data_IF_832190819629
#
_entry.id   IF_832190819629
#
_cell.length_a   1.000
_cell.length_b   1.000
_cell.length_c   1.000
_cell.angle_alpha   90.00
_cell.angle_beta   90.00
_cell.angle_gamma   90.00
#
_symmetry.space_group_name_H-M   'P 1'
#
loop_
_entity.id
_entity.type
_entity.pdbx_description
1 polymer ?
#
# COMPACT_ATOMS: atom_id res chain seq x y z
N UNK A 1 2.26 -5.97 -26.20
CA UNK A 1 3.13 -6.30 -25.12
C UNK A 1 2.07 -7.47 -23.93
N UNK A 2 2.65 -8.14 -23.27
CA UNK A 2 1.86 -9.03 -22.46
C UNK A 2 1.14 -8.30 -21.38
N UNK A 3 -0.31 -8.60 -21.20
CA UNK A 3 -0.58 -7.40 -20.25
C UNK A 3 -2.21 -8.22 -19.47
N UNK A 4 -2.30 -8.03 -17.84
CA UNK A 4 -3.60 -8.61 -17.18
C UNK A 4 -4.55 -7.00 -17.11
N UNK A 5 -5.27 -7.26 -17.91
CA UNK A 5 -6.87 -6.56 -18.30
C UNK A 5 -7.93 -6.78 -18.00
N UNK A 6 -8.66 -5.48 -17.33
CA UNK A 6 -10.24 -5.70 -17.74
C UNK A 6 -10.83 -5.81 -19.35
N UNK A 7 -11.55 -6.71 -19.96
CA UNK A 7 -12.21 -6.30 -20.85
C UNK A 7 -13.15 -6.83 -21.19
N UNK A 8 -14.15 -5.58 -21.38
CA UNK A 8 -16.12 -6.48 -21.30
C UNK A 8 -16.29 -7.43 -19.78
N UNK A 9 -15.71 -6.59 -18.77
CA UNK A 9 -15.81 -7.36 -17.83
C UNK A 9 -15.08 -8.50 -17.34
N UNK A 10 -14.55 -8.88 -18.16
CA UNK A 10 -13.59 -10.22 -17.52
C UNK A 10 -12.17 -9.98 -17.73
N UNK A 11 -11.48 -10.77 -16.45
CA UNK A 11 -10.32 -10.66 -15.98
C UNK A 11 -9.59 -11.36 -17.39
N UNK A 12 -8.83 -10.99 -18.48
CA UNK A 12 -8.45 -11.51 -19.39
C UNK A 12 -6.26 -11.36 -19.40
N UNK A 13 -5.70 -12.75 -19.56
CA UNK A 13 -4.18 -12.84 -19.38
C UNK A 13 -3.68 -12.84 -20.55
N UNK A 14 -2.60 -11.82 -21.59
CA UNK A 14 -1.84 -12.57 -22.18
C UNK A 14 -1.48 -11.43 -23.17
N UNK A 15 -0.56 -11.89 -24.30
CA UNK A 15 -0.45 -11.00 -25.22
C UNK A 15 -1.28 -10.10 -26.31
N UNK A 16 -0.50 -9.19 -27.10
CA UNK A 16 -1.14 -8.58 -28.28
C UNK A 16 -2.03 -6.95 -27.39
N UNK A 17 -1.79 -6.59 -26.33
CA UNK A 17 -1.98 -5.42 -25.51
C UNK A 17 -1.03 -4.41 -26.40
N UNK A 18 -1.78 -3.47 -26.74
CA UNK A 18 -0.90 -2.02 -27.18
C UNK A 18 0.48 -1.72 -26.48
N UNK A 19 1.21 -1.04 -26.75
CA UNK A 19 2.62 -1.02 -25.89
C UNK A 19 2.15 0.60 -26.37
N UNK A 20 2.47 1.19 -24.67
CA UNK A 20 2.27 2.82 -24.57
C UNK A 20 3.47 3.56 -24.95
N UNK A 21 2.73 4.62 -25.48
CA UNK A 21 3.44 5.70 -26.68
C UNK A 21 4.28 6.51 -25.26
N UNK A 22 5.07 6.95 -25.89
CA UNK A 22 6.20 8.50 -25.31
C UNK A 22 5.67 9.49 -25.31
N UNK A 23 5.26 10.03 -24.66
CA UNK A 23 4.45 11.56 -24.86
C UNK A 23 5.32 12.51 -23.95
N UNK A 24 5.10 13.46 -24.42
CA UNK A 24 6.07 14.71 -23.50
C UNK A 24 5.26 14.45 -21.95
N UNK A 25 6.54 14.77 -20.79
CA UNK A 25 6.41 14.18 -19.30
C UNK A 25 5.90 13.32 -19.08
N UNK A 26 5.60 12.12 -19.88
CA UNK A 26 5.42 10.66 -20.25
C UNK A 26 6.97 9.66 -19.90
N UNK A 27 7.16 8.97 -19.08
CA UNK A 27 8.10 7.60 -19.07
C UNK A 27 7.23 6.37 -19.37
N UNK A 28 8.29 5.55 -19.98
CA UNK A 28 7.47 4.19 -19.97
C UNK A 28 8.60 3.47 -19.54
N UNK A 29 7.89 2.77 -18.83
CA UNK A 29 8.69 1.97 -17.82
C UNK A 29 8.76 0.58 -17.96
N UNK A 30 9.79 -0.50 -18.29
CA UNK A 30 9.55 -1.40 -18.18
C UNK A 30 9.85 -1.82 -16.89
N UNK A 31 8.48 -2.85 -16.44
CA UNK A 31 8.14 -3.41 -15.11
C UNK A 31 8.90 -4.70 -14.55
N UNK A 32 9.57 -4.92 -13.56
CA UNK A 32 10.32 -5.66 -13.18
C UNK A 32 9.58 -6.26 -12.33
N UNK A 33 9.12 -6.27 -11.29
CA UNK A 33 7.91 -6.05 -10.13
C UNK A 33 6.63 -5.78 -10.03
N UNK A 34 5.81 -6.44 -9.75
CA UNK A 34 4.09 -6.04 -9.46
C UNK A 34 4.14 -6.38 -8.17
N UNK A 35 3.82 -5.71 -6.79
CA UNK A 35 2.99 -6.31 -5.77
C UNK A 35 1.50 -6.12 -5.98
N UNK A 36 0.76 -7.22 -5.71
CA UNK A 36 -0.63 -7.67 -5.89
C UNK A 36 -1.50 -6.61 -4.18
N UNK A 37 -1.75 -5.32 -5.14
CA UNK A 37 -2.64 -4.85 -3.76
C UNK A 37 -4.24 -5.04 -3.54
N UNK A 38 -4.73 -4.69 -2.78
CA UNK A 38 -6.49 -4.98 -2.53
C UNK A 38 -7.20 -4.15 -3.40
N UNK A 39 -6.20 -3.08 -4.04
CA UNK A 39 -7.38 -2.29 -4.88
C UNK A 39 -7.09 -3.18 -6.33
N UNK A 40 -6.07 -3.95 -6.62
CA UNK A 40 -5.99 -4.61 -7.92
C UNK A 40 -7.21 -5.86 -7.97
N UNK A 41 -7.13 -6.79 -6.62
CA UNK A 41 -8.37 -7.55 -6.04
C UNK A 41 -9.55 -6.73 -6.12
N UNK A 42 -9.87 -5.66 -5.38
CA UNK A 42 -11.03 -5.32 -6.18
C UNK A 42 -11.58 -5.07 -7.05
N UNK A 43 -10.72 -4.34 -8.43
CA UNK A 43 -10.87 -4.16 -9.62
C UNK A 43 -11.13 -6.03 -9.99
N UNK A 44 -10.35 -6.83 -9.82
CA UNK A 44 -10.28 -8.76 -10.42
C UNK A 44 -11.53 -8.86 -10.17
N UNK A 45 -12.80 -8.38 -9.13
CA UNK A 45 -13.59 -8.81 -8.65
C UNK A 45 -14.97 -8.04 -8.99
N UNK A 46 -14.44 -7.03 -9.94
CA UNK A 46 -15.50 -5.93 -10.13
C UNK A 46 -16.61 -5.61 -9.22
N UNK A 47 -15.61 -4.82 -8.01
CA UNK A 47 -15.91 -4.13 -6.77
C UNK A 47 -15.81 -2.63 -7.23
N UNK A 48 -14.27 -2.75 -8.11
CA UNK A 48 -14.24 -1.24 -8.53
C UNK A 48 -13.87 -1.13 -9.82
N UNK A 49 -14.79 -0.56 -10.59
CA UNK A 49 -14.91 -0.18 -12.31
C UNK A 49 -13.59 0.22 -12.47
N UNK A 50 -13.03 -0.68 -13.63
CA UNK A 50 -12.12 -0.48 -14.66
C UNK A 50 -11.99 -1.27 -15.80
N UNK A 51 -11.96 -0.90 -16.81
CA UNK A 51 -11.12 -1.38 -18.21
C UNK A 51 -9.60 -0.94 -18.38
N UNK A 52 -9.01 -1.98 -19.24
CA UNK A 52 -7.93 -1.78 -18.76
C UNK A 52 -6.92 -2.73 -18.28
N UNK A 53 -5.68 -2.45 -17.66
CA UNK A 53 -4.27 -3.05 -17.40
C UNK A 53 -4.37 -2.55 -16.18
N UNK A 54 -4.30 -3.88 -15.16
CA UNK A 54 -4.44 -3.74 -13.88
C UNK A 54 -3.06 -3.21 -13.19
N UNK A 55 -3.06 -3.16 -11.66
CA UNK A 55 -1.87 -3.11 -11.03
C UNK A 55 -1.24 -1.80 -10.39
N UNK A 56 -1.20 -1.37 -9.41
CA UNK A 56 -0.72 -0.12 -9.01
C UNK A 56 0.32 -0.24 -8.34
N UNK A 57 1.23 -1.61 -7.69
CA UNK A 57 2.16 -1.13 -6.83
C UNK A 57 3.71 -2.16 -7.63
N UNK A 58 4.84 -1.05 -8.32
CA UNK A 58 5.88 -1.84 -8.98
C UNK A 58 6.60 -0.90 -9.00
N UNK A 59 7.77 -1.89 -9.13
CA UNK A 59 9.25 -1.75 -9.30
C UNK A 59 9.56 -1.54 -10.76
N UNK A 60 10.04 -0.87 -11.42
CA UNK A 60 11.13 -0.72 -13.17
C UNK A 60 11.65 0.36 -13.26
N UNK A 61 12.61 -0.63 -15.10
CA UNK A 61 13.04 0.63 -15.05
C UNK A 61 12.64 1.30 -16.14
N UNK A 62 12.79 2.61 -16.61
CA UNK A 62 12.90 3.96 -17.40
C UNK A 62 13.51 3.33 -18.51
N UNK A 63 12.22 3.10 -19.74
CA UNK A 63 13.23 2.78 -21.37
C UNK A 63 13.23 4.13 -21.84
N UNK A 64 12.37 4.56 -21.47
CA UNK A 64 11.99 5.84 -22.79
C UNK A 64 11.15 7.05 -22.19
N UNK A 65 11.92 8.64 -22.14
CA UNK A 65 11.11 9.45 -21.74
C UNK A 65 11.09 10.58 -23.02
N UNK A 66 10.35 11.53 -22.80
CA UNK A 66 9.83 12.25 -23.90
C UNK A 66 9.66 13.60 -23.01
N UNK A 67 10.72 14.50 -22.77
CA UNK A 67 10.84 15.66 -22.18
C UNK A 67 12.02 16.42 -22.12
N UNK A 68 12.29 17.62 -21.43
CA UNK A 68 13.17 18.17 -21.28
C UNK A 68 14.50 17.57 -20.74
N UNK A 69 14.79 16.39 -20.16
CA UNK A 69 15.61 16.20 -19.42
C UNK A 69 15.36 14.36 -19.35
N UNK A 70 15.76 13.61 -20.82
CA UNK A 70 15.00 12.37 -20.71
C UNK A 70 16.21 11.86 -20.26
N UNK A 71 17.49 12.26 -20.01
CA UNK A 71 18.97 11.12 -19.13
C UNK A 71 18.76 10.85 -18.02
N UNK A 72 18.22 12.09 -17.41
CA UNK A 72 17.91 12.02 -15.68
C UNK A 72 16.96 10.56 -15.00
N UNK A 73 16.23 10.12 -16.22
CA UNK A 73 15.53 9.06 -15.46
C UNK A 73 15.91 7.69 -16.26
N UNK A 74 15.86 7.80 -17.85
CA UNK A 74 16.38 7.13 -18.33
C UNK A 74 17.52 5.66 -17.68
N UNK A 75 16.98 4.44 -17.96
CA UNK A 75 18.11 3.61 -17.65
C UNK A 75 18.14 3.28 -15.63
N UNK A 76 17.04 4.25 -15.05
CA UNK A 76 17.17 4.24 -13.49
C UNK A 76 15.88 3.31 -13.52
N UNK A 77 16.35 2.71 -12.31
CA UNK A 77 15.19 2.15 -11.60
C UNK A 77 14.63 3.10 -10.84
N UNK A 78 13.18 2.71 -11.22
CA UNK A 78 12.11 3.50 -10.66
C UNK A 78 11.05 2.64 -9.77
N UNK A 79 9.69 3.42 -8.99
CA UNK A 79 8.44 2.91 -8.18
C UNK A 79 7.76 4.27 -8.70
N UNK A 80 6.77 4.07 -8.37
CA UNK A 80 5.72 5.23 -8.79
C UNK A 80 4.48 5.55 -7.91
N UNK A 81 3.94 6.65 -7.66
CA UNK A 81 2.76 6.78 -7.15
C UNK A 81 1.73 6.47 -8.35
N UNK A 82 0.41 5.62 -7.45
CA UNK A 82 -0.45 5.41 -8.19
C UNK A 82 -1.51 6.74 -7.91
N UNK A 83 -1.49 7.67 -7.64
CA UNK A 83 -2.36 8.72 -7.42
C UNK A 83 -1.62 9.92 -8.39
N UNK A 84 -1.99 10.36 -9.56
CA UNK A 84 -1.67 10.55 -10.22
C UNK A 84 -2.44 11.72 -10.47
N UNK A 85 -2.17 12.96 -9.81
CA UNK A 85 -3.34 14.30 -9.82
C UNK A 85 -3.09 14.79 -10.95
N UNK A 86 -4.13 16.11 -11.38
CA UNK A 86 -3.78 17.37 -12.51
C UNK A 86 -2.61 18.16 -11.39
N UNK A 87 -1.58 18.38 -12.48
CA UNK A 87 -0.80 19.49 -11.74
C UNK A 87 -1.51 20.69 -11.55
N UNK A 88 -2.02 21.29 -12.45
CA UNK A 88 -2.36 22.41 -11.90
C UNK A 88 -3.84 22.73 -10.86
N UNK A 89 -4.22 21.69 -10.42
CA UNK A 89 -5.03 21.41 -9.34
C UNK A 89 -4.84 22.19 -8.65
N UNK A 90 -5.91 23.02 -7.72
CA UNK A 90 -5.60 23.37 -6.04
C UNK A 90 -5.40 22.47 -5.02
N UNK A 91 -5.51 20.80 -5.06
CA UNK A 91 -5.07 20.32 -4.43
C UNK A 91 -3.71 19.73 -4.36
N UNK A 92 -3.28 19.91 -5.67
CA UNK A 92 -1.84 19.20 -5.91
C UNK A 92 -1.02 20.46 -5.52
N UNK A 93 -1.28 21.63 -5.96
CA UNK A 93 -0.43 23.04 -5.87
C UNK A 93 -0.65 23.19 -4.00
N UNK A 94 -1.45 22.67 -3.27
CA UNK A 94 -1.17 22.56 -1.58
C UNK A 94 -0.91 21.26 -1.52
N UNK A 95 0.41 20.11 -1.48
CA UNK A 95 0.76 19.16 -1.68
C UNK A 95 -0.08 17.96 -0.95
N UNK A 96 -1.79 18.41 -1.53
CA UNK A 96 -3.03 17.28 -1.53
C UNK A 96 -2.95 16.29 -2.80
N UNK A 97 -2.63 16.00 -3.40
CA UNK A 97 -3.18 16.22 -4.50
C UNK A 97 -3.46 14.29 -4.92
N UNK A 98 -2.91 13.63 -4.08
CA UNK A 98 -3.63 12.04 -3.88
C UNK A 98 -5.06 12.14 -3.29
N UNK A 99 -5.63 13.16 -2.85
CA UNK A 99 -6.87 13.23 -2.33
C UNK A 99 -7.78 14.06 -3.20
N UNK A 100 -6.62 14.73 -4.34
CA UNK A 100 -7.80 14.82 -5.96
C UNK A 100 -8.88 14.09 -6.09
N UNK A 101 -10.31 14.63 -6.18
CA UNK A 101 -11.25 13.78 -6.90
C UNK A 101 -11.39 13.86 -8.03
N UNK A 102 -10.38 14.69 -8.80
CA UNK A 102 -10.30 14.82 -10.27
C UNK A 102 -9.26 14.01 -10.83
N UNK A 103 -8.38 13.29 -9.83
CA UNK A 103 -7.28 12.68 -9.87
C UNK A 103 -6.98 10.89 -10.94
N UNK A 104 -6.28 10.94 -11.72
CA UNK A 104 -6.17 9.81 -12.52
C UNK A 104 -5.58 8.49 -11.18
N UNK A 105 -5.78 7.31 -11.47
CA UNK A 105 -5.21 6.22 -10.42
C UNK A 105 -4.57 5.58 -11.49
N UNK A 106 -3.48 4.81 -11.11
CA UNK A 106 -2.86 3.80 -11.57
C UNK A 106 -3.70 2.18 -12.02
N UNK A 107 -4.06 1.40 -12.41
CA UNK A 107 -5.07 0.12 -12.64
C UNK A 107 -6.75 0.63 -12.31
N UNK A 108 -7.06 1.75 -12.40
CA UNK A 108 -8.19 2.52 -11.57
C UNK A 108 -8.68 3.24 -12.84
N UNK A 109 -9.98 3.18 -12.97
CA UNK A 109 -10.88 3.98 -13.85
C UNK A 109 -10.77 4.03 -15.02
N UNK A 110 -10.33 3.25 -15.92
CA UNK A 110 -9.69 3.42 -17.12
C UNK A 110 -8.34 3.81 -17.27
N UNK A 111 -7.79 4.53 -16.32
CA UNK A 111 -6.26 4.37 -16.52
C UNK A 111 -5.61 2.91 -15.96
N UNK A 112 -4.93 2.51 -17.91
CA UNK A 112 -3.72 1.44 -17.39
C UNK A 112 -2.71 1.29 -15.97
N UNK A 113 -2.86 0.52 -15.66
CA UNK A 113 -1.80 0.43 -14.46
C UNK A 113 -0.57 -0.29 -14.61
N UNK A 114 0.23 -1.37 -13.99
CA UNK A 114 1.14 -2.09 -14.23
C UNK A 114 1.52 -3.81 -14.08
N UNK A 115 0.72 -4.30 -14.02
CA UNK A 115 0.44 -5.64 -14.50
C UNK A 115 0.33 -5.78 -15.52
N UNK A 116 1.44 -4.90 -16.22
CA UNK A 116 1.64 -5.45 -17.59
C UNK A 116 3.37 -5.43 -18.12
N UNK A 117 4.50 -5.68 -19.14
CA UNK A 117 5.63 -5.99 -19.61
C UNK A 117 6.25 -4.28 -19.27
N UNK A 118 5.19 -3.33 -20.08
CA UNK A 118 5.35 -2.03 -20.22
C UNK A 118 4.04 -1.11 -19.09
N UNK A 119 4.88 0.34 -18.89
CA UNK A 119 3.28 1.03 -17.75
C UNK A 119 4.02 2.62 -18.08
N UNK A 120 3.25 3.29 -18.81
CA UNK A 120 3.26 4.87 -18.86
C UNK A 120 2.93 5.58 -17.79
N UNK A 121 3.62 6.14 -16.99
CA UNK A 121 3.93 6.93 -15.81
C UNK A 121 4.01 8.74 -16.24
N UNK A 122 4.16 9.97 -15.78
CA UNK A 122 3.60 10.92 -15.65
C UNK A 122 5.25 11.06 -15.11
N UNK A 123 5.98 11.40 -15.70
CA UNK A 123 7.50 11.42 -14.83
C UNK A 123 7.80 11.85 -13.59
N UNK A 124 6.78 13.45 -13.24
CA UNK A 124 6.67 13.35 -11.59
C UNK A 124 5.86 12.67 -10.67
N UNK A 125 5.46 11.60 -11.48
CA UNK A 125 5.09 10.66 -10.23
C UNK A 125 6.27 9.21 -10.15
N UNK A 126 7.72 9.61 -10.81
CA UNK A 126 8.19 8.70 -10.67
C UNK A 126 9.29 9.14 -9.78
N UNK A 127 9.88 8.04 -8.76
CA UNK A 127 10.25 7.91 -7.60
C UNK A 127 11.70 7.03 -8.12
N UNK A 128 12.76 7.80 -7.84
CA UNK A 128 13.79 7.20 -8.68
C UNK A 128 14.55 6.09 -7.30
N UNK A 129 14.98 4.90 -7.39
CA UNK A 129 14.82 4.01 -6.11
C UNK A 129 16.90 3.95 -6.39
N UNK A 130 16.87 4.12 -5.31
CA UNK A 130 19.25 3.84 -5.00
C UNK A 130 19.40 2.67 -4.76
N UNK A 131 20.61 2.81 -6.20
CA UNK A 131 21.68 1.99 -6.11
C UNK A 131 21.88 0.79 -5.67
N UNK A 132 21.67 -0.50 -5.68
CA UNK A 132 21.76 -1.36 -4.63
C UNK A 132 21.04 -1.96 -3.37
N UNK A 133 19.26 -1.13 -3.97
CA UNK A 133 18.28 -1.84 -3.38
C UNK A 133 17.87 -2.47 -4.08
N UNK A 134 17.72 -3.95 -3.88
CA UNK A 134 16.72 -4.80 -4.69
C UNK A 134 15.48 -4.69 -5.00
N UNK A 135 15.31 -4.77 -6.12
CA UNK A 135 13.94 -4.71 -7.10
C UNK A 135 12.60 -5.18 -5.74
N UNK A 136 13.40 -6.52 -5.55
CA UNK A 136 12.14 -7.27 -4.24
C UNK A 136 11.96 -6.59 -2.86
N UNK A 137 12.99 -5.72 -2.76
CA UNK A 137 12.88 -4.82 -1.62
C UNK A 137 12.04 -3.43 -2.38
N UNK A 138 12.23 -3.09 -3.27
CA UNK A 138 11.82 -1.51 -3.68
C UNK A 138 10.22 -1.77 -3.75
N UNK A 139 9.91 -3.06 -4.47
CA UNK A 139 8.21 -3.16 -4.58
C UNK A 139 7.64 -3.12 -3.58
N UNK A 140 8.33 -2.85 -2.17
CA UNK A 140 7.64 -2.25 -0.77
C UNK A 140 7.68 -0.83 -0.37
N UNK A 141 8.20 -0.27 -1.62
CA UNK A 141 8.00 1.31 -1.42
C UNK A 141 6.62 1.98 -0.92
N UNK A 142 5.80 1.80 -1.74
CA UNK A 142 4.34 2.00 -1.72
C UNK A 142 4.09 1.53 -0.44
N UNK A 143 3.11 0.47 0.14
CA UNK A 143 3.24 -0.03 1.20
C UNK A 143 4.01 0.72 2.38
N UNK A 144 4.98 0.85 2.14
CA UNK A 144 6.10 1.38 3.45
C UNK A 144 5.65 3.13 3.45
N UNK A 145 5.50 3.83 2.43
CA UNK A 145 5.06 5.32 2.47
C UNK A 145 3.79 5.30 3.04
N UNK A 146 2.95 4.57 2.66
CA UNK A 146 1.06 4.50 3.91
C UNK A 146 1.51 4.36 5.40
N UNK A 147 2.32 2.76 5.83
CA UNK A 147 3.00 2.52 6.56
C UNK A 147 3.65 3.78 7.66
N UNK A 148 4.22 4.37 7.25
CA UNK A 148 5.35 5.28 7.47
C UNK A 148 3.99 6.60 7.66
N UNK A 149 3.15 6.90 6.77
CA UNK A 149 2.05 7.69 6.88
C UNK A 149 1.60 7.83 8.17
N UNK A 150 0.87 6.58 8.43
CA UNK A 150 -0.36 6.16 9.38
C UNK A 150 0.40 6.59 10.58
N UNK A 151 2.47 6.16 10.82
CA UNK A 151 2.48 6.39 12.33
C UNK A 151 2.86 8.42 12.50
N UNK A 152 3.24 8.90 11.43
CA UNK A 152 3.32 10.35 11.27
C UNK A 152 2.19 11.13 11.70
N UNK A 153 0.95 11.19 11.17
CA UNK A 153 -0.30 11.37 11.35
C UNK A 153 -0.69 11.88 12.48
N UNK A 154 0.04 10.55 13.53
CA UNK A 154 -0.56 10.75 14.84
C UNK A 154 0.75 11.89 15.59
N UNK A 155 0.59 13.11 15.98
CA UNK A 155 1.79 13.66 17.10
C UNK A 155 1.61 12.71 18.45
N UNK A 156 2.46 12.28 18.99
CA UNK A 156 2.32 11.65 20.28
C UNK A 156 3.41 12.24 21.18
N UNK A 157 3.40 13.02 22.25
CA UNK A 157 4.73 13.67 22.49
C UNK A 157 5.33 12.45 23.71
N UNK A 158 6.22 12.53 23.55
CA UNK A 158 7.20 11.26 24.88
C UNK A 158 7.08 9.48 24.01
N UNK A 159 6.90 8.58 24.55
CA UNK A 159 6.68 7.36 24.26
C UNK A 159 5.12 6.84 24.25
N UNK A 160 5.16 6.50 23.33
CA UNK A 160 3.37 6.57 23.16
C UNK A 160 2.88 4.78 23.41
N UNK A 161 2.12 4.22 23.93
CA UNK A 161 1.31 2.82 23.75
C UNK A 161 0.81 2.97 22.58
N UNK A 162 1.24 2.05 21.61
CA UNK A 162 0.88 1.50 20.34
C UNK A 162 0.14 0.21 19.83
N UNK A 163 -0.81 0.25 19.88
CA UNK A 163 -1.36 -1.07 19.43
C UNK A 163 -1.82 -1.13 17.86
N UNK A 164 -1.42 -2.32 17.30
CA UNK A 164 -1.32 -2.54 15.88
C UNK A 164 -2.20 -3.69 15.66
N UNK A 165 -3.74 -3.44 15.00
CA UNK A 165 -4.66 -4.35 14.75
C UNK A 165 -4.48 -5.32 13.29
N UNK A 166 -4.21 -6.27 13.58
CA UNK A 166 -4.45 -6.94 12.11
C UNK A 166 -3.05 -7.55 12.06
N UNK A 167 -2.50 -8.62 11.00
CA UNK A 167 -1.77 -9.07 10.96
C UNK A 167 -0.91 -9.70 8.94
N UNK A 168 -1.81 -8.42 8.54
CA UNK A 168 -1.76 -8.43 7.00
C UNK A 168 -0.31 -7.28 6.54
N UNK A 169 0.43 -7.08 5.77
CA UNK A 169 1.14 -6.73 5.04
C UNK A 169 1.17 -5.19 5.61
N UNK A 170 0.10 -4.63 5.32
CA UNK A 170 -0.20 -3.46 6.43
C UNK A 170 0.81 -3.11 8.00
N UNK A 171 -0.10 -4.16 8.45
CA UNK A 171 0.41 -4.07 9.67
C UNK A 171 1.05 -4.27 10.11
N UNK A 172 2.29 -5.57 9.39
CA UNK A 172 3.23 -5.67 9.72
C UNK A 172 4.58 -4.73 9.48
N UNK A 173 4.02 -3.82 8.60
CA UNK A 173 5.20 -3.08 8.27
C UNK A 173 4.82 -2.17 9.35
N UNK A 174 3.78 -1.25 9.05
CA UNK A 174 3.43 -0.19 10.62
C UNK A 174 4.06 -0.75 11.97
N UNK A 175 3.70 -1.84 12.26
CA UNK A 175 4.43 -2.34 13.84
C UNK A 175 5.86 -1.86 13.40
N UNK A 176 6.62 -2.51 12.37
CA UNK A 176 8.29 -2.09 12.67
C UNK A 176 8.31 -0.90 12.68
N UNK A 177 7.74 0.30 11.27
CA UNK A 177 7.82 1.42 11.53
C UNK A 177 7.57 2.34 12.50
N UNK A 178 6.66 2.00 13.92
CA UNK A 178 6.37 2.65 14.77
C UNK A 178 7.47 2.34 15.90
N UNK A 179 7.61 0.80 15.90
CA UNK A 179 9.14 0.49 16.79
C UNK A 179 10.40 1.17 16.38
N UNK A 180 10.65 1.39 15.50
CA UNK A 180 12.06 2.39 15.10
C UNK A 180 11.23 4.03 15.19
N UNK A 181 10.22 4.51 15.37
CA UNK A 181 9.88 5.51 15.95
C UNK A 181 9.52 5.76 17.69
N UNK A 182 10.52 4.86 18.33
CA UNK A 182 10.44 5.08 19.93
C UNK A 182 8.83 4.78 20.53
N UNK A 183 7.90 3.96 19.73
CA UNK A 183 6.57 3.77 19.64
C UNK A 183 7.13 2.19 20.88
N UNK A 184 6.22 2.26 22.06
CA UNK A 184 6.30 0.58 22.76
C UNK A 184 4.90 0.34 22.03
N UNK A 185 5.15 -0.89 21.12
CA UNK A 185 4.40 -1.00 19.78
C UNK A 185 3.92 -2.91 20.56
N UNK A 186 2.52 -2.64 19.85
CA UNK A 186 2.02 -4.45 20.34
C UNK A 186 1.33 -4.12 18.80
N UNK A 187 1.47 -5.81 18.64
CA UNK A 187 0.30 -6.49 17.24
C UNK A 187 -0.49 -7.59 17.97
N UNK A 188 -1.63 -6.87 17.42
CA UNK A 188 -2.52 -8.12 17.52
C UNK A 188 -2.87 -8.31 16.62
N UNK A 189 -2.85 -10.41 16.32
CA UNK A 189 -3.30 -10.33 15.07
C UNK A 189 -4.25 -12.44 15.41
N UNK A 190 -4.13 -12.84 14.42
CA UNK A 190 -4.58 -14.30 14.37
C UNK A 190 -3.76 -15.22 13.77
N UNK A 191 -2.53 -15.29 13.10
CA UNK A 191 -1.58 -15.69 12.25
C UNK A 191 -0.51 -16.43 13.06
N UNK A 192 -0.28 -17.35 14.10
CA UNK A 192 0.94 -17.64 14.67
C UNK A 192 2.07 -17.33 13.98
N UNK A 193 2.75 -17.89 12.91
CA UNK A 193 3.88 -17.31 11.96
C UNK A 193 4.12 -16.14 12.08
N UNK A 194 3.34 -15.29 11.77
CA UNK A 194 3.13 -13.37 11.27
C UNK A 194 3.21 -12.98 12.76
N UNK A 195 3.26 -13.13 14.02
CA UNK A 195 2.99 -13.27 14.79
C UNK A 195 4.34 -13.51 15.97
N UNK A 196 5.49 -14.41 15.19
CA UNK A 196 6.47 -14.89 15.50
C UNK A 196 7.44 -13.87 15.22
N UNK A 197 7.04 -13.29 13.78
CA UNK A 197 7.87 -12.49 13.27
C UNK A 197 8.27 -11.46 14.02
N UNK A 198 7.22 -10.95 14.38
CA UNK A 198 7.42 -9.36 15.04
C UNK A 198 7.95 -9.52 16.62
N UNK A 199 8.10 -10.67 16.94
CA UNK A 199 9.36 -11.20 17.79
C UNK A 199 11.40 -10.86 17.58
N UNK A 200 11.02 -10.64 16.68
CA UNK A 200 12.22 -10.75 16.06
C UNK A 200 12.51 -9.10 15.98
N UNK A 201 11.33 -8.02 15.81
CA UNK A 201 11.68 -6.30 15.43
C UNK A 201 11.46 -6.30 16.81
N UNK A 202 11.16 -6.68 17.82
CA UNK A 202 10.92 -6.15 19.08
C UNK A 202 9.66 -5.60 19.49
N UNK A 203 9.05 -6.29 18.35
CA UNK A 203 7.11 -5.82 18.86
C UNK A 203 6.84 -6.55 19.60
N UNK A 204 6.19 -6.03 20.60
CA UNK A 204 5.20 -7.17 21.34
C UNK A 204 3.56 -7.87 20.29
N UNK A 205 3.97 -8.70 20.76
CA UNK A 205 2.42 -9.62 19.94
C UNK A 205 1.63 -10.40 20.70
N UNK A 206 0.85 -10.67 20.25
CA UNK A 206 -0.44 -11.58 21.05
C UNK A 206 -1.38 -11.92 19.72
N UNK A 207 -2.47 -12.79 20.16
CA UNK A 207 -3.59 -13.44 19.59
C UNK A 207 -4.49 -12.58 19.70
N UNK A 208 -5.18 -11.86 18.95
CA UNK A 208 -6.27 -10.47 19.00
C UNK A 208 -7.85 -11.13 20.19
N UNK A 209 -8.16 -12.87 20.25
CA UNK A 209 -8.94 -13.03 21.40
C UNK A 209 -8.34 -12.59 22.53
N UNK A 210 -6.96 -12.82 22.64
CA UNK A 210 -6.65 -12.64 24.07
C UNK A 210 -6.26 -11.09 24.73
N UNK A 211 -6.71 -10.31 23.39
CA UNK A 211 -6.54 -8.68 23.87
C UNK A 211 -7.47 -8.06 25.04
N UNK A 212 -6.89 -7.81 26.24
CA UNK A 212 -7.47 -7.08 27.33
C UNK A 212 -8.03 -5.61 26.81
N UNK A 213 -9.54 -4.68 27.08
CA UNK A 213 -9.99 -3.96 26.29
C UNK A 213 -9.69 -3.17 27.85
N UNK A 214 -8.21 -2.32 28.09
CA UNK A 214 -8.25 -2.08 29.40
C UNK A 214 -8.14 -0.77 29.14
N UNK A 215 -8.58 0.16 27.71
CA UNK A 215 -8.23 1.73 28.00
C UNK A 215 -6.98 2.52 28.22
N UNK A 216 -6.43 1.79 27.66
CA UNK A 216 -4.51 2.30 28.16
C UNK A 216 -3.99 2.79 27.06
N UNK A 217 -4.83 2.40 25.81
CA UNK A 217 -3.86 2.39 24.82
C UNK A 217 -3.75 4.21 24.06
N UNK A 218 -2.91 4.80 23.90
CA UNK A 218 -2.48 6.08 23.15
C UNK A 218 -2.85 6.00 21.89
N UNK A 219 -2.49 4.81 20.70
CA UNK A 219 -3.15 5.18 19.25
C UNK A 219 -3.37 3.49 19.26
N UNK A 220 -3.91 3.38 17.86
CA UNK A 220 -4.34 2.14 18.02
C UNK A 220 -4.23 2.13 16.12
N UNK A 221 -3.97 1.68 15.31
CA UNK A 221 -3.44 1.62 14.03
C UNK A 221 -3.99 0.34 13.87
N UNK A 222 -5.73 0.47 13.15
CA UNK A 222 -6.49 -0.44 12.61
C UNK A 222 -6.06 -0.67 11.20
N UNK A 223 -6.07 -2.03 10.87
CA UNK A 223 -5.58 -2.32 9.43
C UNK A 223 -6.45 -3.59 8.90
N UNK A 224 -7.55 -3.80 9.70
CA UNK A 224 -8.54 -4.84 9.30
C UNK A 224 -10.25 -3.63 9.02
N UNK A 225 -10.32 -2.50 9.76
CA UNK A 225 -11.39 -2.02 8.99
C UNK A 225 -12.83 -2.67 8.79
N UNK A 226 -13.13 -3.38 9.67
CA UNK A 226 -14.15 -4.29 9.76
C UNK A 226 -14.59 -3.85 10.89
N UNK A 227 -16.40 -3.92 11.42
CA UNK A 227 -16.98 -3.20 12.50
C UNK A 227 -16.47 -3.84 13.72
N UNK A 228 -15.95 -5.28 13.88
CA UNK A 228 -15.20 -5.57 14.80
C UNK A 228 -13.92 -5.61 15.58
N UNK A 229 -12.96 -4.90 14.44
CA UNK A 229 -11.81 -4.51 14.47
C UNK A 229 -11.99 -3.02 15.13
N UNK A 230 -13.03 -2.04 14.76
CA UNK A 230 -12.96 -0.99 15.32
C UNK A 230 -13.51 -0.55 16.71
N UNK A 231 -14.60 -1.27 16.79
CA UNK A 231 -15.06 -1.83 18.47
C UNK A 231 -13.99 -2.45 19.37
N UNK A 232 -13.40 -3.45 18.83
CA UNK A 232 -12.39 -3.92 19.67
C UNK A 232 -11.20 -2.23 19.85
N UNK A 233 -10.60 -1.53 19.09
CA UNK A 233 -10.16 -0.53 18.77
C UNK A 233 -10.61 0.30 19.73
N UNK A 234 -12.23 0.51 19.81
CA UNK A 234 -12.71 1.55 20.95
C UNK A 234 -12.48 1.73 22.10
N UNK A 235 -12.73 -0.39 22.53
CA UNK A 235 -12.43 -0.73 23.77
C UNK A 235 -10.92 -0.40 24.49
N UNK A 236 -9.99 -0.71 23.37
CA UNK A 236 -8.43 -0.81 24.19
C UNK A 236 -8.05 0.92 24.28
N UNK A 237 -8.66 1.88 23.10
CA UNK A 237 -8.60 3.46 23.27
C UNK A 237 -8.07 4.26 24.59
N UNK A 238 -7.83 4.63 25.23
CA UNK A 238 -7.72 5.81 26.38
C UNK A 238 -8.58 6.16 26.08
N UNK A 239 -8.95 7.41 27.14
CA UNK A 239 -9.84 8.37 26.83
C UNK A 239 -8.88 9.36 26.29
N UNK A 240 -9.61 10.44 24.66
CA UNK A 240 -9.04 11.26 24.16
C UNK A 240 -7.74 10.44 23.62
N UNK A 241 -7.94 9.07 23.32
CA UNK A 241 -6.75 8.37 22.25
C UNK A 241 -7.02 8.71 20.71
N UNK A 242 -6.16 8.00 20.23
CA UNK A 242 -6.75 8.26 18.36
C UNK A 242 -6.26 6.69 17.91
N UNK A 243 -7.52 6.70 17.27
CA UNK A 243 -7.52 5.38 15.67
C UNK A 243 -7.50 5.82 15.05
N UNK A 244 -6.29 5.44 13.97
CA UNK A 244 -5.73 5.90 12.96
C UNK A 244 -6.36 4.71 12.50
N UNK A 245 -7.33 4.36 10.64
CA UNK A 245 -7.76 3.29 9.97
C UNK A 245 -6.83 3.39 9.08
N UNK A 246 -6.09 2.44 8.72
CA UNK A 246 -4.74 2.60 7.70
C UNK A 246 -5.55 1.60 6.65
N UNK A 247 -5.20 2.14 5.34
CA UNK A 247 -5.97 1.31 4.70
C UNK A 247 -6.21 1.77 2.56
N UNK A 248 -6.13 1.04 1.77
CA UNK A 248 -6.59 1.47 0.61
C UNK A 248 -8.30 1.80 0.61
N UNK A 249 -8.94 2.47 -0.29
CA UNK A 249 -10.22 3.01 0.36
C UNK A 249 -10.97 1.88 -1.04
N UNK A 250 -11.65 1.26 -0.02
CA UNK A 250 -12.73 0.19 -1.11
C UNK A 250 -13.61 1.12 -1.78
N UNK A 251 -13.46 0.88 -3.12
CA UNK A 251 -14.65 1.48 -3.86
C UNK A 251 -16.12 0.79 -3.75
N UNK A 252 -15.83 -0.54 -3.10
CA UNK A 252 -17.02 -0.37 -2.83
C UNK A 252 -17.61 -0.05 -1.30
N UNK A 253 -19.00 0.23 -1.57
CA UNK A 253 -19.95 0.89 -0.58
C UNK A 253 -20.01 -0.26 0.39
N UNK A 254 -19.41 -0.92 0.93
CA UNK A 254 -19.81 -1.91 2.28
C UNK A 254 -19.91 -0.85 3.39
N UNK A 255 -21.47 -0.87 3.74
CA UNK A 255 -21.60 -0.17 4.85
C UNK A 255 -21.29 -1.02 6.14
N UNK A 256 -20.96 -0.60 6.99
CA UNK A 256 -20.34 -1.71 8.35
C UNK A 256 -21.35 -0.85 9.43
N UNK A 257 -22.01 -0.93 9.95
CA UNK A 257 -22.88 -0.10 11.45
C UNK A 257 -21.42 -0.78 12.27
N UNK A 258 -21.05 0.57 12.99
CA UNK A 258 -20.17 0.21 14.11
C UNK A 258 -21.32 1.76 15.29
N UNK A 259 -21.37 1.30 16.82
CA UNK A 259 -21.35 1.73 17.71
C UNK A 259 -20.42 3.20 17.42
N UNK A 260 -21.20 3.72 17.66
CA UNK A 260 -20.27 5.44 17.70
C UNK A 260 -20.23 5.66 19.19
N UNK A 261 -20.83 5.17 19.89
CA UNK A 261 -21.05 6.03 21.48
C UNK A 261 -19.58 5.77 22.23
N UNK A 262 -18.75 4.89 22.17
CA UNK A 262 -17.77 4.93 22.75
C UNK A 262 -16.54 5.55 22.47
N UNK A 263 -17.10 6.20 20.81
CA UNK A 263 -16.12 7.14 20.30
C UNK A 263 -16.62 9.01 20.98
N UNK A 264 -17.38 8.73 21.38
CA UNK A 264 -18.45 10.28 21.69
C UNK A 264 -18.14 10.23 23.90
N UNK A 265 -18.10 9.15 23.91
CA UNK A 265 -18.43 9.23 25.43
C UNK A 265 -16.67 9.22 25.96
N UNK A 266 -15.86 8.80 25.44
CA UNK A 266 -14.17 8.80 25.45
C UNK A 266 -13.43 9.86 24.68
N UNK A 267 -14.11 10.96 24.03
CA UNK A 267 -13.41 12.21 23.28
C UNK A 267 -12.32 11.31 22.17
N UNK A 268 -12.69 10.34 21.34
CA UNK A 268 -11.79 9.58 20.86
C UNK A 268 -11.33 10.28 19.36
N UNK A 269 -10.17 10.25 18.76
CA UNK A 269 -9.46 10.74 17.35
C UNK A 269 -10.27 9.97 16.30
N UNK A 270 -10.49 9.69 15.28
CA UNK A 270 -10.70 8.78 14.43
C UNK A 270 -10.32 9.28 13.20
N UNK A 271 -9.33 9.26 12.56
CA UNK A 271 -8.34 9.51 11.54
C UNK A 271 -7.83 8.38 10.68
N UNK A 272 -8.31 8.92 9.40
CA UNK A 272 -8.00 7.68 8.03
C UNK A 272 -6.90 7.88 7.80
N UNK A 273 -6.16 6.99 7.72
CA UNK A 273 -4.65 6.98 6.70
C UNK A 273 -4.19 6.12 5.67
N UNK A 274 -4.55 6.78 4.24
CA UNK A 274 -4.66 5.72 2.98
C UNK A 274 -3.21 6.56 2.26
N UNK A 275 -2.64 7.62 2.33
CA UNK A 275 -1.43 7.82 0.87
C UNK A 275 -0.31 8.31 2.14
N UNK A 276 0.83 8.20 1.60
CA UNK A 276 2.39 8.70 2.16
C UNK A 276 3.49 8.74 1.06
N UNK A 277 4.07 9.87 1.65
CA UNK A 277 5.44 10.19 0.12
C UNK A 277 5.96 8.85 -0.20
N UNK A 278 6.11 8.68 -1.48
CA UNK A 278 6.48 7.42 -1.74
C UNK A 278 8.08 7.91 -1.61
N UNK A 279 8.26 8.94 -1.86
CA UNK A 279 9.95 8.89 -1.57
C UNK A 279 10.25 9.07 -0.18
N UNK A 280 9.83 9.48 0.92
CA UNK A 280 10.04 8.67 2.17
C UNK A 280 10.17 7.59 2.51
N UNK A 281 9.14 6.46 1.60
CA UNK A 281 9.36 5.66 1.56
C UNK A 281 10.53 4.77 1.02
N UNK A 282 11.14 5.19 0.12
CA UNK A 282 12.31 5.09 -0.44
C UNK A 282 13.52 5.53 -0.07
N UNK A 283 13.47 6.16 0.89
CA UNK A 283 14.56 6.34 1.88
C UNK A 283 14.61 5.55 3.41
N UNK A 284 13.33 5.06 3.54
CA UNK A 284 13.44 4.08 4.38
C UNK A 284 14.06 2.35 3.83
N UNK A 285 13.62 2.42 2.69
CA UNK A 285 14.47 0.88 2.28
C UNK A 285 15.52 1.58 2.09
N UNK A 286 16.47 2.22 1.73
CA UNK A 286 17.27 2.72 1.60
C UNK A 286 18.27 2.60 2.70
N UNK A 287 17.64 3.19 3.94
CA UNK A 287 18.15 2.77 5.11
C UNK A 287 18.82 1.25 5.53
N UNK A 288 18.02 0.13 5.09
CA UNK A 288 18.61 -1.42 5.27
C UNK A 288 17.77 -1.75 6.59
N UNK A 289 16.67 -0.68 7.37
CA UNK A 289 16.84 -1.04 8.90
C UNK A 289 15.32 -1.93 9.20
N UNK A 290 14.48 -2.25 8.03
CA UNK A 290 13.47 -3.07 7.75
C UNK A 290 13.55 -4.15 7.10
N UNK A 291 13.16 -5.47 8.64
CA UNK A 291 13.35 -6.75 7.87
C UNK A 291 11.71 -7.05 7.04
N UNK A 292 12.05 -7.23 6.16
CA UNK A 292 11.09 -7.23 5.08
C UNK A 292 11.68 -9.01 4.29
N UNK A 293 12.50 -9.75 4.68
CA UNK A 293 12.66 -10.93 4.03
C UNK A 293 11.37 -11.76 4.65
N UNK A 294 11.07 -12.99 3.59
CA UNK A 294 9.61 -13.85 3.57
C UNK A 294 8.80 -12.99 3.54
N UNK A 295 8.63 -11.86 3.86
CA UNK A 295 7.41 -11.32 3.63
C UNK A 295 6.45 -11.48 2.28
N UNK A 296 7.06 -11.74 1.19
CA UNK A 296 6.96 -12.32 -0.41
C UNK A 296 7.08 -13.34 0.12
N UNK A 297 5.61 -14.10 -0.25
CA UNK A 297 5.29 -15.47 0.48
C UNK A 297 4.83 -15.88 -1.03
N UNK A 298 4.67 -15.76 -2.21
CA UNK A 298 4.63 -16.50 -2.54
C UNK A 298 5.21 -15.36 -4.47
N UNK A 299 5.44 -15.93 -5.56
CA UNK A 299 5.54 -15.11 -6.59
C UNK A 299 5.21 -16.14 -7.46
N UNK A 300 4.74 -15.10 -9.04
CA UNK A 300 4.36 -15.61 -9.74
C UNK A 300 4.76 -14.82 -11.33
N UNK A 301 4.75 -15.61 -12.52
CA UNK A 301 4.90 -15.03 -13.64
C UNK A 301 3.70 -13.91 -14.00
N UNK A 302 3.97 -13.41 -15.47
CA UNK A 302 2.54 -12.36 -15.93
C UNK A 302 1.74 -13.24 -16.30
N UNK A 303 1.96 -14.38 -17.15
CA UNK A 303 0.87 -15.55 -17.75
C UNK A 303 0.40 -16.11 -16.72
N UNK A 304 0.69 -16.44 -15.20
CA UNK A 304 0.21 -16.98 -13.99
C UNK A 304 -1.02 -15.86 -13.00
N UNK A 305 -0.89 -14.78 -13.96
CA UNK A 305 -1.16 -13.47 -12.59
C UNK A 305 -3.11 -13.46 -12.47
N UNK A 306 -3.74 -14.56 -12.55
CA UNK A 306 -4.90 -15.09 -12.09
C UNK A 306 -4.80 -15.85 -10.99
N UNK A 307 -3.76 -16.79 -11.15
CA UNK A 307 -3.69 -17.53 -9.73
C UNK A 307 -2.46 -16.65 -8.86
N UNK A 308 -2.09 -15.74 -9.46
CA UNK A 308 -1.26 -14.39 -8.41
C UNK A 308 -2.61 -13.77 -7.94
N UNK A 309 -3.60 -13.79 -7.93
CA UNK A 309 -5.17 -13.22 -7.24
C UNK A 309 -5.56 -13.64 -6.82
N UNK A 310 -5.64 -15.45 -6.81
CA UNK A 310 -6.51 -15.66 -5.81
C UNK A 310 -5.62 -15.86 -5.11
N UNK A 311 -4.31 -16.19 -5.30
CA UNK A 311 -3.07 -16.33 -3.94
C UNK A 311 -3.08 -15.42 -3.15
N UNK A 312 -3.21 -13.86 -3.29
CA UNK A 312 -3.10 -12.55 -3.04
C UNK A 312 -5.08 -12.38 -2.00
N UNK A 313 -5.58 -13.52 -2.03
CA UNK A 313 -7.02 -13.63 -1.69
C UNK A 313 -6.81 -14.34 -0.62
N UNK A 314 -6.04 -15.46 -0.41
CA UNK A 314 -5.93 -16.63 0.63
C UNK A 314 -5.18 -15.33 1.69
N UNK A 315 -6.06 -15.79 2.84
CA UNK A 315 -5.73 -15.12 4.58
C UNK A 315 -4.41 -15.74 4.76
N UNK A 316 -3.75 -16.57 4.43
CA UNK A 316 -1.96 -17.12 4.94
C UNK A 316 -1.53 -16.72 3.84
N UNK A 317 -1.18 -15.35 2.76
CA UNK A 317 -1.00 -15.01 2.35
C UNK A 317 -0.17 -13.18 2.22
N UNK A 318 1.22 -13.26 2.83
CA UNK A 318 1.62 -11.93 3.23
C UNK A 318 1.70 -10.73 2.18
N UNK A 319 2.05 -10.98 1.44
CA UNK A 319 2.62 -10.58 0.14
C UNK A 319 2.67 -11.33 -1.86
N UNK A 320 1.91 -10.96 -2.41
CA UNK A 320 1.99 -11.50 -3.40
C UNK A 320 2.85 -10.60 -4.55
N UNK A 321 3.83 -11.52 -4.69
CA UNK A 321 4.71 -10.63 -6.23
C UNK A 321 4.17 -11.37 -7.60
N UNK A 322 4.55 -10.47 -8.55
CA UNK A 322 4.25 -11.27 -9.90
C UNK A 322 5.23 -10.65 -10.82
N UNK A 323 6.58 -11.29 -11.03
CA UNK A 323 7.98 -11.07 -11.95
C UNK A 323 7.33 -11.01 -13.41
N UNK A 324 6.94 -9.92 -13.77
CA UNK A 324 6.90 -9.42 -15.33
C UNK A 324 7.82 -8.98 -16.42
N UNK A 325 9.10 -9.16 -15.83
CA UNK A 325 10.27 -9.48 -16.99
C UNK A 325 10.74 -10.92 -17.59
N UNK A 326 9.73 -12.03 -17.14
CA UNK A 326 10.27 -13.09 -17.33
C UNK A 326 8.91 -14.23 -18.09
#
# INVERSE_FOLDING_TARGET
MRAVRIQTGSLIVGAGYPEPDAETGVGVVRVLRVLITETDLGVARGIIPHTGVLGQAFVGVVERVVGPDPRALTGRTVVASPDLPEPTSDLARRGMGAHDPARAVLGVGGRDGCLAELVAVPTGALVAVPPGVDPDRAVFALPLARALHAAQIVRIPGKPYVTVLGDNLRALLAAQVLARLNASVRLLGTMPDRLDRCARWGVKHRHRDEAGRWGDQDVIIDSERSAESFELACGMARPRGTIVLLGETPHARQRSACDLAPVIERELSVVGARCGSLGEGVELLRSGTLDLDGLITRRFRLDDAKEALRAASDPSSIAIVVDADR
#
